data_IF_991401475420
#
_entry.id   IF_991401475420
#
_cell.length_a   1.000
_cell.length_b   1.000
_cell.length_c   1.000
_cell.angle_alpha   90.00
_cell.angle_beta   90.00
_cell.angle_gamma   90.00
#
_symmetry.space_group_name_H-M   'P 1'
#
loop_
_entity.id
_entity.type
_entity.pdbx_description
1 polymer ?
#
# COMPACT_ATOMS: atom_id res chain seq x y z
N UNK A 1 -22.01 -6.16 -0.03
CA UNK A 1 -20.54 -7.08 0.29
C UNK A 1 -19.59 -6.23 0.80
N UNK A 2 -18.73 -6.31 1.66
CA UNK A 2 -17.89 -5.16 2.13
C UNK A 2 -16.57 -5.45 1.43
N UNK A 3 -15.83 -4.29 1.46
CA UNK A 3 -14.39 -4.27 0.61
C UNK A 3 -13.54 -3.91 1.21
N UNK A 4 -12.37 -3.99 2.23
CA UNK A 4 -11.39 -3.27 2.99
C UNK A 4 -10.27 -3.78 2.37
N UNK A 5 -9.52 -2.81 2.12
CA UNK A 5 -8.25 -2.42 1.59
C UNK A 5 -7.60 -1.90 2.40
N UNK A 6 -6.25 -2.01 2.77
CA UNK A 6 -5.61 -1.17 3.49
C UNK A 6 -3.78 -1.72 3.13
N UNK A 7 -3.40 -0.99 2.62
CA UNK A 7 -1.89 -0.82 1.94
C UNK A 7 -1.16 -0.04 1.06
N UNK A 8 0.17 -0.29 1.28
CA UNK A 8 0.98 0.55 0.49
C UNK A 8 1.10 -0.21 -1.12
N UNK A 9 1.11 0.97 -2.31
CA UNK A 9 1.34 0.33 -3.73
C UNK A 9 2.65 1.70 -4.27
N UNK A 10 3.44 0.94 -4.68
CA UNK A 10 4.29 1.19 -5.21
C UNK A 10 5.32 0.30 -5.98
N UNK A 11 6.47 0.07 -6.75
CA UNK A 11 7.24 -0.45 -7.83
C UNK A 11 7.55 -1.33 -6.83
N UNK A 12 7.35 -2.62 -7.35
CA UNK A 12 7.47 -3.89 -6.76
C UNK A 12 8.88 -4.18 -6.01
N UNK A 13 9.72 -3.99 -6.57
CA UNK A 13 11.20 -3.44 -6.30
C UNK A 13 11.49 -2.78 -4.97
N UNK A 14 10.90 -1.83 -5.14
CA UNK A 14 10.88 -1.08 -4.15
C UNK A 14 10.07 -1.04 -2.87
N UNK A 15 8.65 -1.80 -2.69
CA UNK A 15 8.58 -2.37 -1.55
C UNK A 15 9.19 -3.43 -1.68
N UNK A 16 9.56 -3.82 -2.15
CA UNK A 16 10.56 -5.62 -1.89
C UNK A 16 12.16 -5.00 -0.98
N UNK A 17 12.55 -4.37 -1.24
CA UNK A 17 13.71 -3.47 -0.47
C UNK A 17 13.53 -2.95 0.57
N UNK A 18 12.02 -2.31 0.44
CA UNK A 18 11.62 -1.52 1.74
C UNK A 18 11.03 -2.04 2.61
N UNK A 19 10.66 -3.32 2.60
CA UNK A 19 10.05 -4.30 3.22
C UNK A 19 11.35 -4.97 4.15
N UNK A 20 12.09 -5.07 3.17
CA UNK A 20 13.61 -6.03 3.96
C UNK A 20 13.70 -6.77 5.29
N UNK A 21 13.54 -5.74 6.28
CA UNK A 21 12.87 -5.75 7.48
C UNK A 21 11.97 -6.38 8.58
N UNK A 22 10.69 -6.39 7.64
CA UNK A 22 9.46 -6.76 7.98
C UNK A 22 9.52 -7.61 7.66
N UNK A 23 9.26 -8.84 9.08
CA UNK A 23 8.65 -10.28 8.84
C UNK A 23 7.52 -10.59 8.54
N UNK A 24 6.42 -9.84 8.75
CA UNK A 24 5.23 -10.15 8.49
C UNK A 24 4.83 -9.55 7.56
N UNK A 25 5.41 -8.56 6.40
CA UNK A 25 5.46 -8.33 4.89
C UNK A 25 5.08 -8.92 4.27
N UNK A 26 4.32 -8.76 3.62
CA UNK A 26 3.62 -9.50 2.13
C UNK A 26 3.58 -8.88 1.11
N UNK A 27 4.41 -8.65 -0.17
CA UNK A 27 4.29 -8.08 -1.19
C UNK A 27 3.79 -9.24 -2.32
N UNK A 28 2.78 -8.40 -2.73
CA UNK A 28 2.06 -9.17 -3.16
C UNK A 28 1.80 -8.03 -5.19
N UNK A 29 2.44 -8.56 -6.21
CA UNK A 29 2.50 -8.10 -7.64
C UNK A 29 1.97 -7.84 -7.98
N UNK A 30 1.52 -6.90 -8.39
CA UNK A 30 -0.01 -5.64 -9.72
C UNK A 30 0.55 -5.81 -10.85
N UNK A 31 -0.49 -5.66 -11.14
CA UNK A 31 -0.22 -4.82 -13.28
C UNK A 31 0.82 -3.60 -13.09
N UNK A 32 1.60 -3.85 -14.41
CA UNK A 32 2.33 -2.82 -14.53
C UNK A 32 3.52 -2.49 -13.87
N UNK A 33 4.52 -3.96 -13.23
CA UNK A 33 4.90 -3.82 -12.32
C UNK A 33 5.38 -3.14 -11.06
N UNK A 34 3.98 -2.48 -10.36
CA UNK A 34 3.55 -2.30 -9.40
C UNK A 34 3.38 -3.60 -8.05
N UNK A 35 3.04 -3.07 -7.15
CA UNK A 35 2.89 -4.21 -5.72
C UNK A 35 2.24 -3.37 -4.90
N UNK A 36 1.25 -4.28 -4.07
CA UNK A 36 0.47 -3.92 -2.66
C UNK A 36 1.17 -4.62 -1.78
N UNK A 37 1.65 -3.94 -0.81
CA UNK A 37 2.17 -3.95 0.55
C UNK A 37 0.80 -4.27 1.53
N UNK A 38 -0.35 -5.17 1.82
CA UNK A 38 -1.27 -5.07 2.67
C UNK A 38 -0.63 -4.79 4.04
N UNK A 39 -1.59 -4.00 4.95
CA UNK A 39 -0.98 -3.49 5.97
C UNK A 39 -2.14 -4.20 7.07
N UNK A 40 -1.69 -5.75 7.17
CA UNK A 40 -2.74 -6.31 8.34
C UNK A 40 -1.98 -6.06 9.53
N UNK A 41 -3.04 -6.65 10.72
CA UNK A 41 -2.86 -6.65 12.09
C UNK A 41 -1.71 -6.72 12.30
N UNK A 42 -0.75 -7.70 12.14
CA UNK A 42 0.63 -8.09 12.06
C UNK A 42 1.56 -7.18 11.63
N UNK A 43 1.49 -7.04 10.68
CA UNK A 43 2.30 -5.90 10.28
C UNK A 43 2.41 -4.75 10.86
N UNK A 44 0.89 -4.11 11.40
CA UNK A 44 0.85 -2.80 12.18
C UNK A 44 1.46 -3.20 13.66
N UNK A 45 1.07 -4.50 14.01
CA UNK A 45 1.47 -4.87 15.49
C UNK A 45 3.27 -4.60 15.69
N UNK A 46 3.52 -5.47 14.44
CA UNK A 46 5.29 -4.94 14.18
C UNK A 46 5.23 -4.11 14.01
N UNK A 47 5.82 -3.19 13.05
CA UNK A 47 5.73 -1.86 12.94
C UNK A 47 5.53 -0.76 14.48
N UNK A 48 4.52 -0.89 14.88
CA UNK A 48 4.29 -0.44 16.14
C UNK A 48 4.92 -0.72 17.54
N UNK A 49 6.03 -1.79 17.09
CA UNK A 49 6.56 -2.74 18.46
C UNK A 49 5.57 -2.83 19.32
N UNK A 50 4.42 -3.49 19.15
CA UNK A 50 3.28 -3.95 19.94
C UNK A 50 3.12 -2.84 20.85
N UNK A 51 3.39 -1.49 20.52
CA UNK A 51 2.46 0.04 21.36
C UNK A 51 1.47 0.18 20.93
N UNK A 52 0.54 1.10 21.70
CA UNK A 52 -0.38 1.74 20.98
C UNK A 52 -0.23 2.45 19.75
N UNK A 53 -1.16 2.39 18.82
CA UNK A 53 -0.96 3.09 18.11
C UNK A 53 -1.73 4.70 17.69
N UNK A 54 -0.22 5.59 17.36
CA UNK A 54 -0.52 6.81 17.35
C UNK A 54 -1.22 7.27 15.46
N UNK A 55 -2.17 7.74 15.08
CA UNK A 55 -2.68 7.96 13.92
C UNK A 55 -1.75 8.82 13.25
N UNK A 56 -1.17 8.71 12.16
CA UNK A 56 -0.54 9.38 11.21
C UNK A 56 -1.47 10.94 10.97
N UNK A 57 -2.97 10.34 10.27
CA UNK A 57 -3.44 11.50 10.41
C UNK A 57 -5.27 10.98 10.39
N UNK A 58 -6.07 12.03 10.94
CA UNK A 58 -7.39 11.96 11.17
C UNK A 58 -8.36 11.15 9.94
N UNK A 59 -7.89 10.86 8.64
CA UNK A 59 -8.54 10.46 7.24
C UNK A 59 -8.09 9.16 7.25
N UNK A 60 -7.33 8.60 7.81
CA UNK A 60 -6.96 7.20 7.88
C UNK A 60 -7.53 5.99 9.15
N UNK A 61 -8.30 5.37 9.23
CA UNK A 61 -7.75 3.63 10.42
C UNK A 61 -7.10 2.93 10.99
N UNK A 62 -6.06 3.13 10.00
CA UNK A 62 -4.87 2.02 9.81
C UNK A 62 -3.77 2.71 9.69
N UNK A 63 -3.24 3.77 9.27
CA UNK A 63 -1.98 4.41 8.71
C UNK A 63 -1.67 5.32 10.40
N UNK A 64 -0.68 4.27 10.97
CA UNK A 64 0.32 4.90 11.85
C UNK A 64 1.59 5.80 11.78
N UNK A 65 1.86 6.68 12.45
CA UNK A 65 2.66 7.77 12.13
C UNK A 65 4.11 6.77 11.69
N UNK A 66 4.40 5.74 12.21
CA UNK A 66 5.41 4.72 12.41
C UNK A 66 5.79 4.34 10.50
N UNK A 67 3.87 4.27 10.02
CA UNK A 67 4.13 3.33 8.77
C UNK A 67 3.77 4.88 8.25
N UNK A 68 3.47 6.25 8.43
CA UNK A 68 3.88 7.07 7.29
C UNK A 68 5.44 7.19 7.38
N UNK A 69 6.11 7.08 8.46
CA UNK A 69 7.85 7.15 8.84
C UNK A 69 8.48 6.47 7.59
N UNK A 70 8.16 5.19 7.65
CA UNK A 70 8.33 4.00 6.69
C UNK A 70 8.36 4.45 5.54
N UNK A 71 6.80 4.97 4.77
CA UNK A 71 6.53 4.99 3.82
C UNK A 71 7.19 6.63 3.26
N UNK A 72 7.20 7.65 3.96
CA UNK A 72 8.24 8.80 3.75
C UNK A 72 10.15 8.11 3.65
N UNK A 73 10.20 7.31 4.04
CA UNK A 73 11.84 6.74 3.82
C UNK A 73 11.80 6.02 3.07
N UNK A 74 10.75 5.03 2.40
CA UNK A 74 10.51 4.57 0.88
C UNK A 74 10.63 5.22 -0.44
N UNK A 75 9.89 6.50 -0.17
CA UNK A 75 9.61 7.15 -1.02
C UNK A 75 11.25 7.82 -1.55
N UNK A 76 12.33 7.94 -0.57
CA UNK A 76 13.52 8.31 -1.34
C UNK A 76 14.19 7.05 -2.98
N UNK A 77 13.34 6.23 -2.51
CA UNK A 77 14.02 5.34 -4.00
C UNK A 77 12.72 5.21 -5.25
N UNK A 78 11.49 6.22 -4.64
CA UNK A 78 10.45 6.32 -5.54
C UNK A 78 8.71 6.47 -4.97
N UNK A 79 8.12 6.73 -6.10
CA UNK A 79 6.62 7.26 -5.10
C UNK A 79 6.54 6.12 -4.49
N UNK A 80 5.84 6.36 -3.71
CA UNK A 80 4.84 5.38 -2.35
C UNK A 80 3.58 6.02 -1.93
N UNK A 81 2.24 5.52 -2.45
CA UNK A 81 1.18 5.43 -2.37
C UNK A 81 1.00 4.73 -1.24
N UNK A 82 -0.14 5.35 0.19
CA UNK A 82 -0.68 4.33 0.93
C UNK A 82 -2.45 4.93 0.56
N UNK A 83 -3.11 3.68 0.94
CA UNK A 83 -4.79 3.89 0.44
C UNK A 83 -5.21 2.60 1.43
N UNK A 84 -6.84 3.19 1.59
CA UNK A 84 -7.47 2.52 2.72
C UNK A 84 -8.78 2.85 2.01
N UNK A 85 -9.49 1.29 2.22
CA UNK A 85 -10.58 1.72 1.62
C UNK A 85 -11.99 0.63 2.71
N UNK A 86 -13.39 1.31 2.91
CA UNK A 86 -14.48 0.68 4.04
C UNK A 86 -15.56 0.78 2.64
N UNK A 87 -15.44 -0.71 2.24
CA UNK A 87 -17.37 -0.35 1.61
C UNK A 87 -18.29 -1.59 2.43
N UNK A 88 -18.51 -1.47 3.37
CA UNK A 88 -19.12 -2.01 4.64
C UNK A 88 -20.57 -2.25 4.04
N UNK A 89 -21.26 -0.45 3.56
CA UNK A 89 -22.80 -0.55 3.72
C UNK A 89 -22.68 0.89 2.88
N UNK A 90 -22.73 1.05 1.98
CA UNK A 90 -23.56 2.57 0.89
C UNK A 90 -22.57 3.93 1.12
N UNK A 91 -21.63 4.19 2.13
CA UNK A 91 -20.49 4.95 2.05
C UNK A 91 -19.54 4.95 1.15
N UNK A 92 -19.05 4.05 1.00
CA UNK A 92 -17.81 3.35 0.57
C UNK A 92 -16.43 4.05 0.85
N UNK A 93 -16.09 4.46 1.93
CA UNK A 93 -14.97 5.48 2.21
C UNK A 93 -13.87 5.52 1.60
N UNK A 94 -12.92 5.85 1.19
CA UNK A 94 -11.45 6.15 0.73
C UNK A 94 -10.83 7.17 1.42
N UNK A 95 -9.24 6.16 1.51
CA UNK A 95 -8.82 7.47 2.15
C UNK A 95 -7.51 7.15 1.46
N UNK A 96 -6.56 8.04 1.27
CA UNK A 96 -5.21 8.17 0.31
C UNK A 96 -4.14 9.18 0.53
N UNK A 97 -2.72 8.51 0.50
CA UNK A 97 -1.92 9.48 1.18
C UNK A 97 -0.82 9.56 -0.32
N UNK A 98 -0.11 10.21 -0.71
CA UNK A 98 1.43 9.96 -1.51
C UNK A 98 2.42 10.26 -1.24
N UNK A 99 3.44 9.90 -0.48
CA UNK A 99 5.00 10.29 -0.69
C UNK A 99 5.55 10.45 -1.67
N UNK A 100 6.97 10.52 -2.49
CA UNK A 100 8.27 11.30 -3.13
C UNK A 100 9.71 11.48 -3.03
N UNK A 101 10.60 11.12 -3.32
CA UNK A 101 11.46 11.78 -2.89
C UNK A 101 11.47 12.11 -1.35
N UNK A 102 11.31 11.27 -0.48
CA UNK A 102 10.86 11.88 0.96
C UNK A 102 10.38 12.99 0.98
N UNK A 103 8.93 13.37 0.56
CA UNK A 103 8.29 14.25 0.93
C UNK A 103 6.92 13.89 0.91
N UNK A 104 5.65 14.71 1.21
CA UNK A 104 4.41 14.39 0.63
C UNK A 104 4.08 15.17 -0.40
N UNK A 105 3.78 14.33 -1.55
CA UNK A 105 3.22 15.19 -2.19
C UNK A 105 1.83 14.90 -2.99
N UNK A 106 1.03 14.24 -2.20
CA UNK A 106 -0.42 13.88 -2.37
C UNK A 106 -0.91 14.51 -0.70
N UNK A 107 -1.28 15.35 -0.52
CA UNK A 107 -2.15 15.69 1.24
C UNK A 107 -3.40 14.58 1.32
N UNK A 108 -3.14 14.01 2.72
CA UNK A 108 -3.96 12.67 2.87
C UNK A 108 -5.80 13.53 2.49
N UNK A 109 -6.13 12.23 1.74
CA UNK A 109 -7.58 12.56 1.59
C UNK A 109 -8.40 11.80 2.10
N UNK A 110 -9.61 12.04 2.42
CA UNK A 110 -10.92 10.79 2.18
C UNK A 110 -12.09 11.37 1.84
N UNK A 111 -12.58 10.41 1.16
CA UNK A 111 -14.11 10.62 0.40
C UNK A 111 -14.54 9.64 -0.23
N UNK A 112 -16.11 9.84 -0.60
CA UNK A 112 -16.50 8.64 -0.97
C UNK A 112 -16.48 7.66 -2.82
N UNK A 113 -15.50 8.49 -3.37
CA UNK A 113 -14.84 8.28 -4.71
C UNK A 113 -13.16 9.39 -5.01
N UNK A 114 -12.41 8.68 -5.62
CA UNK A 114 -11.66 9.47 -6.17
C UNK A 114 -10.13 9.25 -4.76
N UNK A 115 -9.67 9.60 -3.85
CA UNK A 115 -8.45 9.57 -3.65
C UNK A 115 -7.80 8.21 -4.34
N UNK A 116 -8.42 7.15 -3.79
CA UNK A 116 -7.55 5.89 -4.01
C UNK A 116 -6.91 6.09 -5.87
N UNK A 117 -7.68 6.47 -6.90
CA UNK A 117 -7.57 6.87 -8.24
C UNK A 117 -6.74 8.13 -8.41
N UNK A 118 -6.61 9.05 -7.57
CA UNK A 118 -6.02 10.32 -7.46
C UNK A 118 -4.39 9.75 -7.00
N UNK A 119 -4.16 9.17 -5.79
CA UNK A 119 -3.17 8.32 -5.31
C UNK A 119 -2.34 7.49 -6.24
N UNK A 120 -2.54 7.03 -7.13
CA UNK A 120 -2.47 6.07 -8.10
C UNK A 120 -1.79 6.67 -9.60
N UNK A 121 -2.91 7.13 -9.79
CA UNK A 121 -2.55 8.64 -10.97
C UNK A 121 -1.49 9.37 -10.68
N UNK A 122 -1.06 9.48 -9.20
CA UNK A 122 0.06 10.10 -8.23
C UNK A 122 1.40 9.72 -9.01
N UNK A 123 0.91 8.32 -8.72
CA UNK A 123 2.24 7.36 -8.58
C UNK A 123 2.95 7.01 -10.04
N UNK A 124 1.99 7.17 -11.13
CA UNK A 124 1.82 7.11 -12.51
C UNK A 124 1.54 5.50 -13.25
N UNK A 125 0.66 5.21 -12.64
CA UNK A 125 -0.48 4.06 -12.84
C UNK A 125 -1.08 4.74 -14.27
N UNK A 126 -1.10 3.95 -15.66
CA UNK A 126 -1.14 4.42 -16.80
C UNK A 126 -2.58 3.56 -17.06
N UNK A 127 -3.67 4.77 -17.06
CA UNK A 127 -5.31 3.80 -17.51
C UNK A 127 -5.37 3.92 -18.56
N UNK A 128 -6.10 2.81 -19.21
CA UNK A 128 -6.79 2.81 -20.56
C UNK A 128 -7.73 3.65 -20.24
N UNK A 129 -8.73 4.03 -21.58
CA UNK A 129 -9.67 5.16 -21.35
C UNK A 129 -11.04 4.07 -21.06
N UNK A 130 -10.75 2.40 -20.99
CA UNK A 130 -12.16 2.15 -20.11
C UNK A 130 -12.10 1.66 -19.09
N UNK A 131 -11.02 1.56 -18.43
CA UNK A 131 -10.69 1.03 -16.83
C UNK A 131 -10.21 2.24 -16.36
N UNK A 132 -11.00 2.46 -14.52
CA UNK A 132 -9.75 3.57 -13.76
C UNK A 132 -8.39 2.98 -13.17
N UNK A 133 -7.79 2.96 -12.42
CA UNK A 133 -6.55 3.11 -12.32
C UNK A 133 -6.40 1.78 -10.62
N UNK A 134 -8.04 1.83 -10.49
CA UNK A 134 -8.10 0.83 -9.30
C UNK A 134 -8.37 -0.22 -10.09
N UNK A 135 -9.23 -0.60 -11.31
CA UNK A 135 -8.89 -1.55 -11.69
C UNK A 135 -8.57 -2.06 -12.15
N UNK A 136 -7.50 -1.02 -13.31
CA UNK A 136 -6.06 -1.34 -14.22
C UNK A 136 -5.11 -2.37 -13.32
N UNK A 137 -5.14 -1.59 -12.20
CA UNK A 137 -4.18 -2.33 -11.59
C UNK A 137 -4.53 -4.07 -10.75
N UNK A 138 -6.09 -4.03 -11.12
CA UNK A 138 -6.47 -5.27 -10.48
C UNK A 138 -6.84 -5.32 -9.17
N UNK A 139 -6.92 -3.84 -8.25
CA UNK A 139 -7.08 -4.11 -6.83
C UNK A 139 -8.06 -4.79 -6.35
N UNK A 140 -9.44 -4.75 -7.40
CA UNK A 140 -10.69 -5.48 -7.00
C UNK A 140 -10.88 -6.84 -7.21
N UNK A 141 -9.52 -7.36 -7.35
CA UNK A 141 -8.96 -9.16 -7.53
C UNK A 141 -9.83 -9.69 -6.13
N UNK A 142 -9.71 -9.44 -5.09
CA UNK A 142 -9.71 -9.51 -3.88
C UNK A 142 -10.04 -8.45 -2.77
N UNK A 143 -11.00 -8.96 -1.80
CA UNK A 143 -12.05 -7.92 -0.85
C UNK A 143 -11.21 -7.86 0.25
N UNK A 144 -10.40 -8.30 1.00
CA UNK A 144 -9.86 -8.35 2.50
C UNK A 144 -8.69 -8.15 2.20
N UNK A 145 -8.02 -7.25 3.18
CA UNK A 145 -6.31 -6.80 3.19
C UNK A 145 -5.27 -8.14 3.34
N UNK A 146 -6.49 -9.16 4.48
CA UNK A 146 -5.57 -10.12 4.79
C UNK A 146 -5.82 -11.16 3.53
N UNK A 147 -6.96 -11.14 2.74
CA UNK A 147 -6.91 -12.01 1.63
C UNK A 147 -5.59 -11.88 0.88
N UNK A 148 -5.38 -10.49 0.53
CA UNK A 148 -4.14 -10.28 -0.44
C UNK A 148 -2.91 -10.21 0.27
N UNK A 149 -2.50 -10.51 1.55
CA UNK A 149 -1.56 -10.78 2.82
C UNK A 149 -0.98 -12.70 2.28
N UNK A 150 -2.18 -13.17 1.84
CA UNK A 150 -2.27 -14.61 1.73
C UNK A 150 -1.56 -15.10 0.67
N UNK A 151 -1.88 -14.42 -0.51
CA UNK A 151 -1.21 -14.23 -1.83
C UNK A 151 0.08 -13.67 -1.97
N UNK A 152 0.31 -12.76 -1.28
CA UNK A 152 2.01 -12.24 -0.87
C UNK A 152 3.24 -13.01 -0.61
N UNK A 153 4.39 -12.65 -1.36
CA UNK A 153 5.25 -13.43 -1.04
C UNK A 153 6.12 -12.39 -0.07
N UNK A 154 7.03 -13.05 1.08
CA UNK A 154 7.63 -12.39 1.89
C UNK A 154 8.85 -11.71 0.94
N UNK A 155 9.10 -10.38 1.65
CA UNK A 155 10.10 -9.65 1.30
C UNK A 155 11.15 -10.38 0.51
N UNK A 156 11.68 -10.50 -0.47
CA UNK A 156 13.22 -11.35 -0.86
C UNK A 156 14.25 -10.92 0.06
N UNK A 157 14.44 -12.50 1.27
CA UNK A 157 15.56 -12.37 1.85
C UNK A 157 16.75 -12.78 0.77
N UNK A 158 17.92 -12.26 0.86
CA UNK A 158 18.86 -12.10 0.22
C UNK A 158 19.65 -13.39 0.01
N UNK A 159 19.20 -14.42 -0.29
CA UNK A 159 19.22 -15.94 -0.52
C UNK A 159 19.35 -16.54 -1.50
N UNK A 160 18.50 -15.94 -2.48
CA UNK A 160 18.83 -16.38 -4.04
C UNK A 160 19.35 -15.43 -4.97
N UNK A 161 20.44 -15.31 -4.57
CA UNK A 161 21.59 -14.59 -5.92
C UNK A 161 22.75 -15.99 -5.40
N UNK A 162 22.18 -16.89 -5.59
CA UNK A 162 23.57 -18.10 -6.08
C UNK A 162 23.90 -17.48 -7.42
N UNK A 163 24.81 -17.20 -8.05
CA UNK A 163 25.24 -17.30 -9.39
C UNK A 163 25.14 -19.13 -9.60
N UNK A 164 24.23 -19.05 -10.48
CA UNK A 164 24.40 -20.59 -11.21
C UNK A 164 25.93 -20.48 -12.28
N UNK A 165 26.90 -21.42 -12.15
CA UNK A 165 27.59 -21.68 -13.28
C UNK A 165 28.98 -21.29 -12.76
#
# INVERSE_FOLDING_TARGET
MAHSLEGFIARAELLQTGAKGLTTAKVVPLAQGYALLPVTQALADEVNGGKERTAAFEQFWRLSERLAHLAESWSALGPVAYVETDYVRGSGVQASVVWDAGTRVLDPSRGAAGPVNWALQRIGVQCDEAQDAFDTLGLGRLRETEAWAQEGVGPLADADLQPGA
#
